data_IF_267360127223
#
_entry.id   IF_267360127223
#
_cell.length_a   1.000
_cell.length_b   1.000
_cell.length_c   1.000
_cell.angle_alpha   90.00
_cell.angle_beta   90.00
_cell.angle_gamma   90.00
#
_symmetry.space_group_name_H-M   'P 1'
#
loop_
_entity.id
_entity.type
_entity.pdbx_description
1 polymer ?
#
# COMPACT_ATOMS: atom_id res chain seq x y z
N UNK A 1 13.86 -8.44 8.35
CA UNK A 1 12.58 -8.66 7.79
C UNK A 1 12.42 -8.48 6.17
N UNK A 2 11.34 -9.72 5.64
CA UNK A 2 11.00 -9.68 4.43
C UNK A 2 10.56 -8.38 4.05
N UNK A 3 10.71 -7.53 3.57
CA UNK A 3 10.53 -5.90 3.44
C UNK A 3 9.90 -5.71 1.98
N UNK A 4 9.32 -4.61 1.85
CA UNK A 4 8.54 -3.66 0.68
C UNK A 4 7.03 -3.41 0.89
N UNK A 5 6.75 -2.31 0.20
CA UNK A 5 4.80 -2.37 0.38
C UNK A 5 4.45 -3.21 0.23
N UNK A 6 4.56 -3.45 -1.04
CA UNK A 6 3.41 -4.79 -0.97
C UNK A 6 3.41 -6.36 -0.29
N UNK A 7 4.54 -6.71 0.07
CA UNK A 7 4.95 -7.90 0.67
C UNK A 7 4.41 -7.22 1.97
N UNK A 8 4.18 -6.10 2.56
CA UNK A 8 3.68 -6.15 3.72
C UNK A 8 1.96 -5.76 3.43
N UNK A 9 1.72 -5.66 2.56
CA UNK A 9 0.14 -5.98 2.14
C UNK A 9 -0.23 -7.12 1.99
N UNK A 10 0.78 -8.00 1.26
CA UNK A 10 0.14 -9.49 1.15
C UNK A 10 0.36 -10.34 2.56
N UNK A 11 1.50 -9.58 3.21
CA UNK A 11 1.21 -10.31 4.87
C UNK A 11 0.05 -10.40 5.43
N UNK A 12 -0.39 -9.25 5.51
CA UNK A 12 -1.34 -8.63 6.05
C UNK A 12 -2.67 -9.03 5.30
N UNK A 13 -2.68 -9.22 4.26
CA UNK A 13 -4.12 -10.23 3.82
C UNK A 13 -3.82 -11.52 4.34
N UNK A 14 -2.26 -12.21 4.18
CA UNK A 14 -2.47 -13.70 4.63
C UNK A 14 -2.47 -13.79 6.20
N UNK A 15 -2.34 -12.81 7.13
CA UNK A 15 -2.83 -13.07 8.45
C UNK A 15 -4.55 -12.98 8.42
N UNK A 16 -4.97 -11.90 8.03
CA UNK A 16 -6.93 -12.15 7.92
C UNK A 16 -7.26 -13.08 6.78
N UNK A 17 -6.63 -13.60 6.51
CA UNK A 17 -6.72 -15.03 5.53
C UNK A 17 -7.22 -15.25 4.22
N UNK A 18 -7.06 -14.08 3.58
CA UNK A 18 -7.32 -13.78 2.22
C UNK A 18 -6.11 -14.37 1.10
N UNK A 19 -6.06 -14.66 0.31
CA UNK A 19 -5.15 -15.05 -0.71
C UNK A 19 -4.68 -13.89 -1.47
N UNK A 20 -3.46 -13.97 -1.84
CA UNK A 20 -2.44 -12.36 -2.65
C UNK A 20 -0.95 -13.29 -3.18
N UNK A 21 -1.14 -12.31 -4.30
CA UNK A 21 0.49 -13.22 -4.75
C UNK A 21 1.00 -11.95 -4.95
N UNK A 22 2.37 -11.43 -4.30
CA UNK A 22 3.38 -10.99 -4.74
C UNK A 22 3.99 -10.61 -5.96
N UNK A 23 4.28 -9.73 -6.68
CA UNK A 23 5.24 -9.24 -8.30
C UNK A 23 5.96 -8.30 -7.30
N UNK A 24 7.46 -8.45 -8.37
CA UNK A 24 8.34 -7.71 -8.18
C UNK A 24 9.39 -8.34 -8.67
N UNK A 25 10.56 -7.61 -8.43
CA UNK A 25 11.55 -7.43 -9.24
C UNK A 25 12.84 -7.85 -8.11
N UNK A 26 13.46 -9.51 -8.08
CA UNK A 26 14.41 -9.90 -7.42
C UNK A 26 15.76 -10.49 -8.41
N UNK A 27 16.57 -10.24 -7.47
CA UNK A 27 17.93 -10.25 -7.96
C UNK A 27 19.19 -10.81 -7.06
N UNK A 28 20.45 -11.85 -7.56
CA UNK A 28 21.28 -12.46 -6.57
C UNK A 28 21.12 -13.25 -5.19
N UNK A 29 21.43 -13.26 -4.62
CA UNK A 29 21.52 -14.34 -3.42
C UNK A 29 20.20 -13.50 -2.55
N UNK A 30 20.26 -12.21 -2.32
CA UNK A 30 18.91 -11.72 -1.78
C UNK A 30 17.53 -11.72 -2.03
N UNK A 31 17.48 -11.33 -3.27
CA UNK A 31 16.51 -12.19 -3.86
C UNK A 31 15.59 -13.70 -3.61
N UNK A 32 16.84 -14.48 -3.79
CA UNK A 32 16.42 -16.19 -3.04
C UNK A 32 15.75 -15.85 -1.95
N UNK A 33 16.66 -15.46 -0.82
CA UNK A 33 16.18 -15.24 0.12
C UNK A 33 14.85 -14.32 0.79
N UNK A 34 14.97 -13.45 -0.17
CA UNK A 34 13.72 -12.47 0.03
C UNK A 34 12.04 -13.73 -0.78
N UNK A 35 12.25 -14.58 -1.78
CA UNK A 35 11.46 -15.62 -2.45
C UNK A 35 10.98 -16.37 -1.05
N UNK A 36 12.16 -17.17 -0.29
CA UNK A 36 12.63 -18.18 0.34
C UNK A 36 11.48 -17.56 1.90
N UNK A 37 11.80 -16.49 1.95
CA UNK A 37 10.80 -16.06 3.28
C UNK A 37 9.72 -15.47 3.10
N UNK A 38 8.77 -15.11 2.01
CA UNK A 38 7.78 -14.75 1.82
C UNK A 38 6.72 -15.63 1.46
N UNK A 39 7.45 -16.73 1.02
CA UNK A 39 6.35 -18.39 1.03
C UNK A 39 6.40 -18.69 2.61
N UNK A 40 7.34 -18.47 3.17
CA UNK A 40 6.90 -18.57 5.18
C UNK A 40 5.76 -17.69 5.68
N UNK A 41 5.53 -16.52 4.97
CA UNK A 41 4.72 -15.55 5.57
C UNK A 41 3.14 -15.88 4.87
N UNK A 42 2.88 -16.76 4.07
CA UNK A 42 1.29 -17.67 4.18
C UNK A 42 0.99 -16.92 2.82
N UNK A 43 1.90 -16.13 1.77
CA UNK A 43 0.83 -15.85 0.38
C UNK A 43 1.86 -16.22 -0.86
N UNK A 44 1.69 -16.28 -1.77
CA UNK A 44 2.43 -16.28 -2.86
C UNK A 44 3.13 -15.48 -3.67
N UNK A 45 3.79 -16.12 -4.24
CA UNK A 45 5.14 -15.03 -5.25
C UNK A 45 5.02 -15.64 -6.33
N UNK A 46 5.20 -14.51 -7.08
CA UNK A 46 5.18 -14.60 -8.53
C UNK A 46 6.37 -13.69 -9.33
N UNK A 47 7.99 -13.57 -8.20
CA UNK A 47 8.55 -12.42 -9.10
C UNK A 47 9.39 -12.37 -10.07
N UNK A 48 9.79 -12.07 -10.67
CA UNK A 48 10.62 -11.19 -12.09
C UNK A 48 11.80 -11.68 -11.04
N UNK A 49 12.86 -12.71 -11.70
CA UNK A 49 14.22 -13.14 -11.60
C UNK A 49 15.12 -11.73 -12.19
N UNK A 50 15.67 -10.80 -11.98
CA UNK A 50 16.25 -10.30 -12.62
C UNK A 50 18.26 -10.77 -12.58
N UNK A 51 18.60 -10.99 -13.98
CA UNK A 51 20.15 -11.52 -14.01
C UNK A 51 21.18 -10.87 -13.27
N UNK A 52 21.01 -9.42 -13.23
CA UNK A 52 22.29 -8.55 -12.53
C UNK A 52 21.90 -7.85 -11.95
N UNK A 53 22.92 -7.91 -10.56
CA UNK A 53 22.83 -7.19 -9.19
C UNK A 53 22.74 -8.17 -8.16
N UNK A 54 21.98 -7.52 -6.93
CA UNK A 54 21.27 -7.70 -5.81
C UNK A 54 20.10 -6.86 -5.36
N UNK A 55 18.87 -7.69 -4.84
CA UNK A 55 17.81 -7.30 -4.04
C UNK A 55 18.26 -6.62 -3.11
N UNK A 56 17.71 -5.42 -2.88
CA UNK A 56 18.60 -4.48 -1.81
C UNK A 56 18.37 -4.83 -0.81
N UNK A 57 19.24 -4.24 0.05
CA UNK A 57 19.16 -4.50 1.61
C UNK A 57 19.17 -2.93 1.84
N UNK A 58 18.11 -2.30 2.74
CA UNK A 58 17.64 -1.21 3.65
C UNK A 58 18.20 -1.59 4.90
N UNK A 59 19.05 -0.67 5.63
CA UNK A 59 19.62 -0.89 7.07
C UNK A 59 19.22 0.62 7.98
N UNK A 60 17.94 0.18 8.66
CA UNK A 60 18.06 1.00 9.99
C UNK A 60 18.32 1.59 11.09
N UNK A 61 19.01 2.00 11.27
CA UNK A 61 19.85 2.32 12.87
C UNK A 61 19.20 3.63 13.15
N UNK A 62 19.29 2.77 14.34
CA UNK A 62 18.52 3.19 15.63
C UNK A 62 19.23 3.92 16.67
N UNK A 63 19.47 5.10 16.82
CA UNK A 63 20.22 5.45 17.66
C UNK A 63 19.21 6.73 18.24
N UNK A 64 20.07 8.23 18.92
CA UNK A 64 19.01 9.08 18.70
C UNK A 64 18.59 10.07 17.84
N UNK A 65 19.05 9.79 16.60
CA UNK A 65 18.51 9.88 15.49
C UNK A 65 18.30 8.72 14.46
N UNK A 66 17.10 8.90 14.11
CA UNK A 66 16.58 7.65 13.32
C UNK A 66 17.51 7.82 11.84
N UNK A 67 18.68 7.09 11.32
CA UNK A 67 18.86 7.22 9.98
C UNK A 67 18.77 6.01 9.08
N UNK A 68 18.84 5.67 7.89
CA UNK A 68 18.23 4.73 6.76
C UNK A 68 19.25 5.00 5.76
N UNK A 69 19.88 3.54 5.19
CA UNK A 69 20.69 3.50 4.19
C UNK A 69 19.78 2.75 3.60
N UNK A 70 19.84 3.23 2.24
CA UNK A 70 19.12 2.47 1.62
C UNK A 70 19.65 1.90 0.28
N UNK A 71 19.68 0.61 -0.60
CA UNK A 71 20.53 -0.05 -1.20
C UNK A 71 19.74 0.05 -2.42
N UNK A 72 20.82 -0.02 -3.44
CA UNK A 72 20.00 0.39 -5.31
C UNK A 72 19.02 -0.29 -5.28
N UNK A 73 19.44 -1.95 -5.02
CA UNK A 73 18.89 -2.69 -6.18
C UNK A 73 19.08 -3.36 -7.47
N UNK A 74 18.86 -4.15 -8.16
CA UNK A 74 19.09 -4.89 -9.48
C UNK A 74 19.27 -4.32 -10.74
N UNK A 75 19.67 -4.39 -11.61
CA UNK A 75 19.73 -3.68 -12.65
C UNK A 75 18.29 -4.40 -13.65
N UNK A 76 17.27 -3.86 -13.79
CA UNK A 76 16.27 -3.91 -13.83
C UNK A 76 15.51 -3.63 -15.71
N UNK A 77 15.85 -4.46 -16.76
CA UNK A 77 15.94 -4.35 -17.69
C UNK A 77 14.77 -3.58 -18.53
N UNK A 78 14.27 -3.39 -19.69
CA UNK A 78 13.14 -3.06 -20.33
C UNK A 78 12.30 -5.16 -20.27
N UNK A 79 13.46 -5.85 -20.88
CA UNK A 79 12.84 -7.08 -21.19
C UNK A 79 12.09 -7.57 -19.75
N UNK A 80 12.65 -7.25 -18.42
CA UNK A 80 12.18 -7.65 -17.26
C UNK A 80 11.06 -6.77 -17.16
N UNK A 81 11.04 -5.51 -17.37
CA UNK A 81 9.36 -4.60 -17.38
C UNK A 81 8.51 -5.44 -18.28
N UNK A 82 8.77 -5.84 -19.58
CA UNK A 82 7.86 -6.98 -20.57
C UNK A 82 7.59 -7.77 -19.67
N UNK A 83 8.16 -8.21 -18.77
CA UNK A 83 7.59 -9.97 -18.43
C UNK A 83 6.56 -9.59 -16.96
N UNK A 84 6.62 -8.44 -16.10
CA UNK A 84 5.78 -7.86 -15.57
C UNK A 84 4.71 -7.66 -16.56
N UNK A 85 4.58 -6.69 -17.26
CA UNK A 85 3.00 -6.91 -18.34
C UNK A 85 2.75 -7.93 -18.54
N UNK A 86 3.65 -8.65 -19.10
CA UNK A 86 3.08 -10.35 -19.44
C UNK A 86 2.28 -10.74 -18.03
N UNK A 87 2.74 -10.95 -16.82
CA UNK A 87 2.46 -11.36 -15.79
C UNK A 87 0.82 -10.68 -15.48
N UNK A 88 0.97 -8.96 -15.27
CA UNK A 88 -0.49 -8.39 -15.45
C UNK A 88 -1.32 -8.36 -16.22
N UNK A 89 -0.96 -9.01 -17.38
CA UNK A 89 -2.16 -9.49 -18.37
C UNK A 89 -3.07 -10.23 -17.99
N UNK A 90 -2.74 -11.38 -16.96
CA UNK A 90 -3.39 -12.52 -16.25
C UNK A 90 -4.74 -12.30 -15.52
N UNK A 91 -4.50 -10.83 -14.76
CA UNK A 91 -5.22 -10.67 -14.29
C UNK A 91 -6.97 -10.22 -14.92
N UNK A 92 -8.30 -10.70 -14.29
CA UNK A 92 -9.20 -10.28 -14.64
C UNK A 92 -10.00 -9.74 -14.13
N UNK A 93 -11.14 -9.54 -14.44
CA UNK A 93 -12.71 -8.64 -13.94
C UNK A 93 -12.55 -9.10 -12.63
N UNK A 94 -12.94 -8.10 -11.42
CA UNK A 94 -13.05 -8.17 -9.75
C UNK A 94 -11.88 -8.52 -9.55
N UNK A 95 -10.34 -8.78 -9.85
CA UNK A 95 -9.21 -9.13 -9.16
C UNK A 95 -8.89 -7.60 -8.49
N UNK A 96 -8.59 -7.80 -7.47
CA UNK A 96 -7.58 -5.91 -7.30
C UNK A 96 -6.18 -6.37 -7.12
N UNK A 97 -5.61 -5.16 -7.71
CA UNK A 97 -4.28 -4.81 -7.80
C UNK A 97 -3.78 -3.76 -6.85
N UNK A 98 -2.60 -4.33 -6.28
CA UNK A 98 -2.41 -3.11 -5.49
C UNK A 98 -0.82 -2.62 -5.58
N UNK A 99 -0.68 -1.59 -6.08
CA UNK A 99 0.49 -0.39 -6.71
C UNK A 99 1.18 0.18 -5.18
N UNK A 100 2.39 0.05 -4.95
CA UNK A 100 2.51 -0.05 -3.48
C UNK A 100 4.36 0.24 -3.58
N UNK A 101 4.72 1.35 -2.88
CA UNK A 101 6.01 1.99 -2.98
C UNK A 101 7.06 2.31 -3.97
N UNK A 102 8.01 2.74 -3.80
CA UNK A 102 9.23 3.57 -4.21
C UNK A 102 9.68 2.70 -5.57
N UNK A 103 9.76 3.58 -6.99
CA UNK A 103 9.55 3.37 -8.62
C UNK A 103 11.37 2.91 -8.15
N UNK A 104 11.75 1.75 -8.55
CA UNK A 104 13.28 1.72 -8.69
C UNK A 104 14.18 2.80 -9.67
N UNK A 105 15.06 2.78 -9.48
CA UNK A 105 16.36 4.21 -10.16
C UNK A 105 16.59 3.46 -11.69
N UNK A 106 16.36 1.89 -11.97
CA UNK A 106 16.52 1.96 -13.07
C UNK A 106 15.45 1.44 -13.93
N UNK A 107 14.30 1.81 -13.52
CA UNK A 107 12.87 1.83 -14.09
C UNK A 107 12.31 3.31 -14.53
N UNK A 108 11.46 3.55 -15.27
CA UNK A 108 10.80 5.16 -16.02
C UNK A 108 9.68 5.66 -14.58
N UNK A 109 9.81 6.88 -14.39
CA UNK A 109 8.94 7.34 -13.08
C UNK A 109 7.57 7.34 -13.42
N UNK A 110 7.18 6.61 -14.96
CA UNK A 110 5.74 6.52 -15.16
C UNK A 110 5.27 5.09 -15.20
N UNK A 111 6.09 4.39 -14.71
CA UNK A 111 5.16 2.41 -14.62
C UNK A 111 3.96 2.48 -14.24
N UNK A 112 4.19 3.32 -13.17
CA UNK A 112 2.93 2.91 -12.14
C UNK A 112 1.58 3.80 -13.39
N UNK A 113 1.72 4.89 -14.15
CA UNK A 113 0.98 5.31 -15.45
C UNK A 113 0.72 4.20 -16.39
N UNK A 114 2.09 3.50 -16.81
CA UNK A 114 1.71 2.51 -17.71
C UNK A 114 0.99 1.15 -17.61
N UNK A 115 1.22 1.13 -16.30
CA UNK A 115 0.23 -0.36 -15.89
C UNK A 115 -0.99 -0.15 -15.62
N UNK A 116 -1.43 1.03 -15.06
CA UNK A 116 -2.95 1.14 -14.79
C UNK A 116 -3.55 1.48 -16.55
N UNK A 117 -3.27 2.32 -17.28
CA UNK A 117 -2.83 2.32 -18.67
C UNK A 117 -3.48 1.04 -19.23
N UNK A 118 -2.53 0.14 -19.16
CA UNK A 118 -2.34 -1.55 -19.67
C UNK A 118 -3.73 -2.05 -19.01
N UNK A 119 -4.33 -1.67 -18.08
CA UNK A 119 -5.31 -2.45 -17.89
C UNK A 119 -6.85 -2.37 -17.39
N UNK A 120 -6.44 -0.85 -17.69
CA UNK A 120 -8.12 0.56 -17.89
C UNK A 120 -8.87 -0.39 -19.05
N UNK A 121 -10.05 -0.09 -18.36
CA UNK A 121 -11.32 -1.06 -18.93
C UNK A 121 -11.25 -2.28 -18.99
N UNK A 122 -10.55 -2.53 -17.52
CA UNK A 122 -10.57 -4.42 -17.93
C UNK A 122 -11.34 -4.78 -16.41
N UNK A 123 -11.40 -3.86 -15.41
CA UNK A 123 -12.44 -4.03 -14.30
C UNK A 123 -12.50 -5.12 -13.00
N UNK A 124 -10.83 -4.20 -12.98
CA UNK A 124 -10.13 -4.35 -12.13
C UNK A 124 -10.02 -3.46 -11.11
N UNK A 125 -9.70 -3.60 -9.95
CA UNK A 125 -9.59 -2.67 -8.68
C UNK A 125 -8.19 -2.24 -8.93
N UNK A 126 -7.98 -0.68 -9.03
CA UNK A 126 -6.49 -0.93 -8.47
C UNK A 126 -6.17 0.32 -7.63
N UNK A 127 -5.27 -0.15 -6.19
CA UNK A 127 -5.20 0.88 -5.30
C UNK A 127 -3.60 0.89 -5.49
N UNK A 128 -3.83 2.72 -4.87
CA UNK A 128 -2.43 2.91 -5.24
C UNK A 128 -1.74 3.62 -3.86
N UNK A 129 -0.77 3.15 -3.39
CA UNK A 129 0.01 3.71 -2.38
C UNK A 129 1.12 4.15 -2.85
N UNK A 130 1.49 5.50 -3.18
CA UNK A 130 2.39 6.01 -3.62
C UNK A 130 3.02 7.49 -3.31
N UNK A 131 4.22 7.85 -3.63
CA UNK A 131 4.42 9.30 -3.46
C UNK A 131 3.69 10.45 -4.35
N UNK A 132 3.66 11.29 -3.91
CA UNK A 132 2.66 12.67 -4.49
C UNK A 132 2.47 12.42 -5.95
N UNK A 133 4.07 12.85 -6.84
CA UNK A 133 4.07 13.20 -8.06
C UNK A 133 3.76 11.85 -9.05
N UNK A 134 3.98 10.35 -8.19
CA UNK A 134 3.09 9.51 -9.13
C UNK A 134 2.08 8.90 -8.70
N UNK A 135 1.14 9.60 -7.76
CA UNK A 135 -0.31 9.70 -6.95
C UNK A 135 -1.07 10.72 -8.17
N UNK A 136 -0.53 11.70 -8.59
CA UNK A 136 -1.23 12.27 -9.68
C UNK A 136 -1.28 11.96 -10.54
N UNK A 137 -0.37 11.22 -11.08
CA UNK A 137 -0.38 11.12 -12.65
C UNK A 137 -1.18 9.45 -12.92
N UNK A 138 -1.61 9.16 -11.88
CA UNK A 138 -2.21 7.59 -11.96
C UNK A 138 -4.00 8.34 -11.92
N UNK A 139 -4.39 9.36 -11.76
CA UNK A 139 -5.85 9.51 -11.32
C UNK A 139 -6.54 9.99 -12.44
N UNK A 140 -6.30 9.53 -13.39
CA UNK A 140 -7.02 10.14 -14.82
C UNK A 140 -7.45 8.43 -15.04
N UNK A 141 -6.72 7.35 -14.45
CA UNK A 141 -7.13 6.32 -14.91
C UNK A 141 -8.15 5.63 -13.66
N UNK A 142 -8.40 6.55 -12.92
CA UNK A 142 -9.91 6.21 -11.94
C UNK A 142 -9.47 5.10 -10.50
N UNK A 143 -8.27 4.85 -10.53
CA UNK A 143 -7.78 4.33 -9.02
C UNK A 143 -9.19 3.83 -8.24
N UNK A 144 -9.29 2.19 -7.88
CA UNK A 144 -10.29 2.52 -6.58
C UNK A 144 -10.12 2.71 -5.59
N UNK A 145 -8.79 2.89 -5.10
CA UNK A 145 -8.52 3.50 -3.60
C UNK A 145 -7.12 4.00 -3.92
N UNK A 146 -6.58 5.55 -3.45
CA UNK A 146 -5.50 5.75 -3.36
C UNK A 146 -5.35 6.41 -1.50
N UNK A 147 -4.30 6.02 -1.02
CA UNK A 147 -4.24 6.38 0.46
C UNK A 147 -2.87 7.39 0.71
N UNK A 148 -2.97 8.79 0.81
CA UNK A 148 -1.99 9.42 1.15
C UNK A 148 -1.99 9.56 2.80
N UNK A 149 -1.06 9.96 3.17
CA UNK A 149 -1.36 10.28 4.80
C UNK A 149 -1.73 12.31 4.43
N UNK A 150 -1.87 12.94 5.87
CA UNK A 150 -2.50 14.64 5.61
C UNK A 150 -1.44 14.75 5.31
N UNK A 151 -0.16 14.75 5.73
CA UNK A 151 0.96 15.89 5.19
C UNK A 151 1.41 15.68 3.71
N UNK A 152 1.11 14.23 2.99
CA UNK A 152 1.64 13.94 1.40
C UNK A 152 0.31 14.76 1.23
N UNK A 153 -0.92 14.52 1.49
CA UNK A 153 -2.02 15.27 1.24
C UNK A 153 -1.88 16.96 1.25
N UNK A 154 -1.56 17.47 1.86
CA UNK A 154 -1.05 19.02 1.93
C UNK A 154 -0.62 19.24 1.18
N UNK A 155 0.90 18.61 0.62
CA UNK A 155 1.80 18.46 -0.02
C UNK A 155 1.26 18.91 -1.36
N UNK A 156 0.45 18.02 -1.53
CA UNK A 156 -0.10 17.96 -3.14
C UNK A 156 -0.70 19.19 -4.10
N UNK A 157 -0.91 19.65 -2.46
CA UNK A 157 -1.59 21.29 -2.51
C UNK A 157 -0.97 22.59 -2.54
N UNK A 158 0.36 21.89 -1.90
CA UNK A 158 0.91 23.15 -1.53
C UNK A 158 0.87 23.94 -0.34
N UNK A 159 0.35 23.39 0.86
CA UNK A 159 -0.52 23.86 2.00
C UNK A 159 -0.33 22.42 3.14
N UNK A 160 -0.26 23.01 4.36
CA UNK A 160 -0.28 22.45 5.42
C UNK A 160 -1.80 21.98 6.00
N UNK A 161 -2.31 21.27 6.20
CA UNK A 161 -3.82 20.98 6.43
C UNK A 161 -4.22 20.27 7.76
N UNK A 162 -4.81 21.18 8.96
CA UNK A 162 -4.75 21.66 10.17
C UNK A 162 -6.15 21.20 10.22
N UNK A 163 -6.91 20.97 9.77
CA UNK A 163 -8.21 20.52 10.55
C UNK A 163 -9.24 19.40 9.52
N UNK A 164 -9.67 18.89 10.03
CA UNK A 164 -10.67 17.54 9.49
C UNK A 164 -11.15 18.27 8.19
N UNK A 165 -11.90 19.43 8.08
CA UNK A 165 -13.00 19.97 7.40
C UNK A 165 -11.72 20.41 5.92
N UNK A 166 -10.63 20.42 6.28
CA UNK A 166 -9.57 20.83 5.42
C UNK A 166 -9.26 19.82 4.61
N UNK A 167 -8.71 18.25 5.34
CA UNK A 167 -8.44 17.30 4.40
C UNK A 167 -9.58 16.68 4.03
N UNK A 168 -10.90 16.82 4.22
CA UNK A 168 -11.86 16.36 3.72
C UNK A 168 -12.27 16.89 2.16
N UNK A 169 -11.94 18.31 2.15
CA UNK A 169 -12.11 19.25 1.60
C UNK A 169 -11.21 18.97 0.14
N UNK A 170 -9.85 18.87 0.32
CA UNK A 170 -8.44 18.34 -0.34
C UNK A 170 -8.79 17.03 -1.01
N UNK A 171 -9.24 15.48 -0.36
CA UNK A 171 -9.38 14.66 -0.52
C UNK A 171 -10.76 14.83 -1.79
N UNK A 172 -11.55 15.28 -1.39
CA UNK A 172 -12.74 15.46 -2.40
C UNK A 172 -12.44 16.22 -3.82
N UNK A 173 -11.22 16.93 -4.16
CA UNK A 173 -10.39 17.68 -4.91
C UNK A 173 -10.11 15.98 -5.90
N UNK A 174 -9.14 15.52 -4.85
CA UNK A 174 -8.43 14.11 -5.74
C UNK A 174 -9.23 12.66 -6.44
N UNK A 175 -10.69 13.23 -5.26
CA UNK A 175 -11.73 12.58 -6.53
C UNK A 175 -12.43 13.22 -7.84
N UNK A 176 -12.54 14.25 -7.26
CA UNK A 176 -12.60 15.47 -9.00
C UNK A 176 -11.42 15.26 -9.74
N UNK A 177 -10.09 14.20 -9.28
CA UNK A 177 -9.13 14.52 -10.54
C UNK A 177 -9.71 12.78 -10.79
N UNK A 178 -10.25 12.07 -10.32
CA UNK A 178 -10.52 11.06 -11.37
C UNK A 178 -10.04 9.60 -9.58
N UNK A 179 -9.67 10.15 -8.37
CA UNK A 179 -9.70 9.01 -7.95
C UNK A 179 -11.71 8.22 -7.48
N UNK A 180 -11.91 7.15 -7.19
CA UNK A 180 -12.94 6.66 -6.71
C UNK A 180 -13.06 6.47 -5.04
N UNK A 181 -12.03 6.50 -4.22
CA UNK A 181 -11.77 6.27 -2.68
C UNK A 181 -10.65 6.70 -2.03
N UNK A 182 -10.75 8.32 -1.62
CA UNK A 182 -9.74 8.57 -1.08
C UNK A 182 -9.79 8.31 0.87
N UNK A 183 -8.48 7.52 0.99
CA UNK A 183 -8.13 7.26 2.38
C UNK A 183 -7.28 8.17 2.89
N UNK A 184 -7.33 9.23 4.03
CA UNK A 184 -6.04 9.88 4.36
C UNK A 184 -6.13 9.35 5.63
N UNK A 185 -4.71 9.12 5.97
CA UNK A 185 -4.36 8.58 7.37
C UNK A 185 -3.65 9.65 8.09
N UNK A 186 -3.92 9.84 9.43
CA UNK A 186 -3.49 10.32 10.18
C UNK A 186 -2.55 10.53 11.86
N UNK A 187 -1.76 9.31 11.60
CA UNK A 187 -1.23 8.64 12.23
C UNK A 187 -2.44 8.46 13.39
N UNK A 188 -1.57 9.10 14.77
CA UNK A 188 -2.33 9.31 16.54
C UNK A 188 -3.53 9.47 15.88
N UNK A 189 -4.32 10.61 15.41
CA UNK A 189 -5.89 10.98 14.82
C UNK A 189 -6.55 10.08 14.16
N UNK A 190 -5.94 8.95 13.68
CA UNK A 190 -6.90 7.63 12.82
C UNK A 190 -7.18 8.05 11.24
N UNK A 191 -8.01 7.72 10.70
CA UNK A 191 -8.32 8.27 9.26
C UNK A 191 -9.31 8.81 8.85
N UNK A 192 -9.74 9.59 7.86
CA UNK A 192 -10.73 9.66 6.52
C UNK A 192 -10.82 9.11 5.74
N UNK A 193 -12.34 8.86 5.40
CA UNK A 193 -12.60 8.48 3.82
C UNK A 193 -13.73 9.40 3.33
N UNK A 194 -12.88 9.23 2.12
CA UNK A 194 -13.91 9.96 1.21
C UNK A 194 -14.51 8.83 -0.07
N UNK A 195 -15.31 8.22 0.48
CA UNK A 195 -15.93 6.90 -0.81
C UNK A 195 -16.37 7.26 -1.82
N UNK A 196 -16.70 6.64 -2.41
CA UNK A 196 -17.22 6.45 -4.16
C UNK A 196 -18.19 7.08 -3.89
N UNK A 197 -19.60 6.73 -3.24
CA UNK A 197 -21.02 7.24 -2.76
C UNK A 197 -20.43 8.69 -2.67
N UNK A 198 -19.93 9.87 -1.97
CA UNK A 198 -19.80 10.69 -1.52
C UNK A 198 -19.42 10.72 -0.13
N UNK A 199 -20.15 9.54 0.61
CA UNK A 199 -20.07 9.81 1.81
C UNK A 199 -18.83 10.19 2.59
N UNK A 200 -17.99 10.60 3.66
CA UNK A 200 -17.36 10.69 4.29
C UNK A 200 -17.18 10.02 6.05
N UNK A 201 -16.54 9.09 6.37
CA UNK A 201 -16.19 8.34 7.11
C UNK A 201 -14.87 8.55 8.22
N UNK A 202 -15.13 8.59 9.38
CA UNK A 202 -14.13 8.84 9.93
C UNK A 202 -13.81 7.88 11.11
N UNK A 203 -12.77 7.29 11.24
CA UNK A 203 -12.69 6.25 12.48
C UNK A 203 -10.95 6.53 13.05
N UNK A 204 -11.06 6.90 14.61
CA UNK A 204 -9.84 7.22 15.53
C UNK A 204 -9.33 6.03 15.93
N UNK A 205 -8.31 5.94 16.38
CA UNK A 205 -7.28 4.74 16.90
C UNK A 205 -7.73 4.08 17.75
N UNK A 206 -7.06 2.70 18.01
CA UNK A 206 -7.87 1.65 18.88
C UNK A 206 -6.39 2.79 20.19
N UNK A 207 -6.31 2.50 21.12
CA UNK A 207 -5.54 2.48 22.24
C UNK A 207 -4.72 1.80 22.74
N UNK A 208 -3.37 2.02 22.44
CA UNK A 208 -1.98 1.07 22.64
C UNK A 208 -1.17 1.96 22.38
N UNK A 209 0.92 1.04 22.73
CA UNK A 209 1.67 1.81 22.82
C UNK A 209 2.56 1.46 21.51
N UNK A 210 2.73 2.41 20.49
CA UNK A 210 3.57 2.70 19.39
C UNK A 210 4.98 1.52 19.50
N UNK A 211 5.20 0.65 19.01
CA UNK A 211 6.42 0.04 18.51
C UNK A 211 7.33 0.48 17.55
N UNK A 212 6.48 0.25 16.55
CA UNK A 212 6.91 0.24 14.93
C UNK A 212 6.12 1.23 14.27
N UNK A 213 6.12 2.32 12.90
CA UNK A 213 5.17 3.07 12.42
C UNK A 213 5.42 2.25 10.80
N UNK A 214 6.40 1.23 11.01
CA UNK A 214 6.87 0.81 9.40
C UNK A 214 5.60 -0.35 8.98
N UNK A 215 4.97 -0.19 7.65
CA UNK A 215 4.14 -1.25 7.61
C UNK A 215 2.27 -0.81 7.65
N UNK A 216 2.15 0.35 8.86
CA UNK A 216 0.97 0.61 9.32
C UNK A 216 -0.22 0.95 8.11
N UNK A 217 0.67 1.66 7.19
CA UNK A 217 -0.02 2.27 6.29
C UNK A 217 -0.04 1.31 5.20
N UNK A 218 0.96 0.38 5.09
CA UNK A 218 0.11 -0.97 3.58
C UNK A 218 -1.04 -1.52 4.58
N UNK A 219 -0.33 -2.06 5.77
CA UNK A 219 -1.73 -2.79 6.63
C UNK A 219 -3.01 -2.20 6.17
N UNK A 220 -3.59 -0.75 6.87
CA UNK A 220 -4.05 0.05 6.31
C UNK A 220 -4.88 -0.59 5.06
N UNK A 221 -3.96 -0.36 4.00
CA UNK A 221 -4.50 -0.48 2.52
C UNK A 221 -4.85 -2.10 2.40
N UNK A 222 -4.09 -2.85 3.05
CA UNK A 222 -4.52 -4.63 3.20
C UNK A 222 -6.18 -4.53 3.40
N UNK A 223 -6.13 -3.87 4.76
CA UNK A 223 -7.54 -4.40 5.62
C UNK A 223 -8.44 -3.59 5.18
N UNK A 224 -8.58 -2.50 4.88
CA UNK A 224 -9.34 -1.42 3.91
C UNK A 224 -9.83 -2.60 2.63
N UNK A 225 -9.23 -2.64 1.82
CA UNK A 225 -9.76 -3.97 0.78
C UNK A 225 -10.07 -5.26 1.10
N UNK A 226 -9.78 -5.84 2.06
CA UNK A 226 -10.04 -7.36 2.98
C UNK A 226 -11.29 -6.59 3.32
N UNK A 227 -11.73 -5.62 3.98
CA UNK A 227 -13.09 -5.03 4.66
C UNK A 227 -14.07 -4.84 3.46
N UNK A 228 -14.08 -4.02 2.36
CA UNK A 228 -14.54 -3.55 1.43
C UNK A 228 -14.66 -5.16 0.48
N UNK A 229 -14.12 -6.05 0.38
CA UNK A 229 -14.45 -6.84 -0.59
C UNK A 229 -15.56 -8.49 0.10
N UNK A 230 -15.43 -8.44 1.61
CA UNK A 230 -15.85 -9.13 2.24
C UNK A 230 -17.64 -8.38 2.82
N UNK A 231 -17.84 -6.90 2.83
CA UNK A 231 -18.94 -6.67 3.09
C UNK A 231 -19.28 -5.81 2.32
N UNK A 232 -18.79 -4.99 1.30
CA UNK A 232 -19.05 -3.59 0.21
C UNK A 232 -19.67 -2.65 1.15
N UNK A 233 -19.24 -2.63 2.40
CA UNK A 233 -19.28 -1.30 3.50
C UNK A 233 -17.87 -0.61 3.58
N UNK A 234 -18.05 1.18 3.06
CA UNK A 234 -17.18 1.69 3.75
C UNK A 234 -17.24 1.91 4.84
N UNK A 235 -17.86 2.45 5.95
CA UNK A 235 -17.10 2.47 7.54
C UNK A 235 -16.95 1.18 7.82
N UNK A 236 -17.23 -0.31 7.23
CA UNK A 236 -16.75 -1.28 7.76
C UNK A 236 -15.20 -1.79 7.23
N UNK A 237 -15.02 -0.96 6.39
CA UNK A 237 -13.30 -0.85 5.21
C UNK A 237 -12.95 -0.28 6.02
N UNK A 238 -13.04 0.65 6.41
CA UNK A 238 -12.08 1.84 7.08
C UNK A 238 -11.80 1.64 8.29
N UNK A 239 -13.18 0.91 9.41
CA UNK A 239 -12.77 0.57 10.48
C UNK A 239 -11.62 -0.65 10.60
N UNK A 240 -11.74 -1.37 9.32
CA UNK A 240 -10.78 -2.68 9.49
C UNK A 240 -9.50 -2.28 9.09
N UNK A 241 -9.58 -1.49 8.15
CA UNK A 241 -8.00 -1.09 7.69
C UNK A 241 -7.54 -0.38 8.84
N UNK A 242 -8.38 0.51 9.79
CA UNK A 242 -7.05 1.40 10.62
C UNK A 242 -7.43 0.22 11.87
N UNK A 243 -8.04 -0.88 12.37
CA UNK A 243 -7.66 -1.92 13.25
C UNK A 243 -6.11 -2.98 12.54
N UNK A 244 -6.23 -3.11 11.44
CA UNK A 244 -5.26 -3.60 10.65
C UNK A 244 -3.55 -2.46 10.97
N UNK A 245 -3.83 -1.23 10.56
CA UNK A 245 -2.59 -0.26 10.86
C UNK A 245 -2.07 -0.05 12.53
N UNK A 246 -3.16 0.14 13.16
CA UNK A 246 -2.81 -0.02 14.55
C UNK A 246 -2.20 -1.42 14.76
N UNK A 247 -2.48 -2.86 14.74
CA UNK A 247 -1.91 -3.60 14.92
C UNK A 247 -0.67 -3.76 14.77
N UNK A 248 -0.20 -3.31 13.17
CA UNK A 248 0.80 -2.97 13.11
C UNK A 248 1.71 -2.05 14.07
N UNK A 249 1.44 -1.06 13.99
CA UNK A 249 1.99 0.17 14.42
C UNK A 249 2.30 -0.60 16.22
N UNK A 250 1.35 -1.12 16.78
CA UNK A 250 1.33 -1.66 18.41
C UNK A 250 2.28 -3.11 18.30
N UNK A 251 2.90 -3.63 17.22
CA UNK A 251 3.70 -4.87 16.97
C UNK A 251 4.82 -4.49 16.91
N UNK A 252 6.11 -5.66 16.97
CA UNK A 252 7.40 -5.84 15.92
C UNK A 252 7.83 -5.86 14.69
N UNK A 253 6.45 -6.29 14.30
CA UNK A 253 6.34 -6.51 12.69
C UNK A 253 4.82 -6.44 11.91
N UNK A 254 4.43 -7.30 10.89
CA UNK A 254 3.18 -6.90 10.74
C UNK A 254 1.75 -7.60 11.73
N UNK A 255 0.96 -6.90 12.27
CA UNK A 255 -0.16 -7.21 12.89
C UNK A 255 -0.98 -8.79 12.78
N UNK A 256 -0.73 -9.41 13.55
CA UNK A 256 -1.24 -10.76 13.48
C UNK A 256 -2.81 -10.98 13.66
N UNK A 257 -3.60 -11.57 12.96
CA UNK A 257 -4.93 -11.53 13.24
C UNK A 257 -5.77 -11.29 14.68
N UNK A 258 -5.34 -12.11 16.00
CA UNK A 258 -5.59 -12.04 16.70
C UNK A 258 -5.73 -10.82 17.35
N UNK A 259 -4.57 -9.72 16.91
CA UNK A 259 -4.09 -8.50 17.13
C UNK A 259 -5.19 -7.38 16.56
N UNK A 260 -5.43 -7.94 15.12
CA UNK A 260 -6.16 -6.61 14.14
C UNK A 260 -7.64 -7.27 15.23
N UNK A 261 -8.45 -8.45 15.61
CA UNK A 261 -9.55 -8.58 15.79
C UNK A 261 -9.74 -7.99 17.35
N UNK A 262 -8.74 -8.23 17.74
CA UNK A 262 -8.84 -7.00 19.44
C UNK A 262 -8.80 -6.20 19.22
N UNK A 263 -8.55 -5.50 18.09
CA UNK A 263 -8.29 -3.79 18.38
C UNK A 263 -9.86 -3.63 17.21
N UNK A 264 -10.43 -4.13 16.35
CA UNK A 264 -11.44 -4.07 15.22
C UNK A 264 -12.61 -3.97 16.65
N UNK A 265 -12.59 -4.95 17.63
CA UNK A 265 -13.45 -4.70 18.80
C UNK A 265 -13.89 -3.07 19.76
N UNK A 266 -12.63 -2.71 19.33
CA UNK A 266 -12.50 -1.51 20.43
C UNK A 266 -12.49 -0.33 19.48
N UNK A 267 -12.16 -0.51 18.16
CA UNK A 267 -12.91 0.94 17.30
C UNK A 267 -14.83 0.82 17.62
#
# INVERSE_FOLDING_TARGET
FYGGKGINVSALLANLGYRSTALGFIAGFTGREIERGVRSLGFDSDFIQVEKGMSRINVKLKSDQESEINGMGPEITDGDVERLFQKLSYLKEGDVLVLSGSIPAAIDNDIYQRIMEHLDGRGIRMAVDAEKDLLQKVLQYHPFLIKPNNHELGQMFGQELKTEEEIVLHARKLKEQGAVNVLVSMAGDGAILVAEDGSVHRQGVARGTVKNSVGAGDSMVAGFIAGYLEKGDYAYALKLGTACGGATAFSDGIGTKDEIMRLLNTL
#
